data_IF_749445016608
#
_entry.id   IF_749445016608
#
_cell.length_a   1.000
_cell.length_b   1.000
_cell.length_c   1.000
_cell.angle_alpha   90.00
_cell.angle_beta   90.00
_cell.angle_gamma   90.00
#
_symmetry.space_group_name_H-M   'P 1'
#
loop_
_entity.id
_entity.type
_entity.pdbx_description
1 polymer ?
#
# COMPACT_ATOMS: atom_id res chain seq x y z
N UNK A 1 33.57 -11.75 23.58
CA UNK A 1 34.07 -11.31 22.25
C UNK A 1 32.68 -11.04 21.08
N UNK A 2 32.49 -10.29 21.64
CA UNK A 2 32.81 -8.61 21.54
C UNK A 2 32.20 -8.33 19.86
N UNK A 3 30.80 -8.15 19.71
CA UNK A 3 31.06 -6.27 18.53
C UNK A 3 31.87 -6.19 17.78
N UNK A 4 31.11 -6.23 16.78
CA UNK A 4 31.61 -5.27 15.62
C UNK A 4 30.68 -5.76 14.05
N UNK A 5 29.23 -5.01 14.11
CA UNK A 5 28.36 -4.37 12.64
C UNK A 5 27.53 -3.57 13.07
N UNK A 6 27.92 -2.73 13.59
CA UNK A 6 27.70 -1.47 13.08
C UNK A 6 28.38 -0.43 12.78
N UNK A 7 28.25 0.14 11.48
CA UNK A 7 28.74 1.05 10.73
C UNK A 7 28.60 1.24 8.79
N UNK A 8 27.05 0.92 8.54
CA UNK A 8 26.77 0.84 7.49
C UNK A 8 25.69 1.28 6.59
N UNK A 9 25.60 2.45 7.40
CA UNK A 9 24.18 3.65 7.53
C UNK A 9 24.25 4.97 7.96
N UNK A 10 25.40 5.76 7.66
CA UNK A 10 26.03 6.80 8.49
C UNK A 10 26.53 7.72 6.91
N UNK A 11 25.56 7.95 6.23
CA UNK A 11 26.03 8.76 4.83
C UNK A 11 25.06 8.83 3.89
N UNK A 12 23.83 9.77 4.56
CA UNK A 12 23.02 10.74 3.48
C UNK A 12 22.53 12.32 4.41
N UNK A 13 23.00 13.34 4.34
CA UNK A 13 22.34 14.26 5.20
C UNK A 13 21.40 14.82 4.39
N UNK A 14 20.34 15.45 5.18
CA UNK A 14 19.51 15.76 5.12
C UNK A 14 19.62 17.00 4.15
N UNK A 15 18.70 16.89 3.17
CA UNK A 15 18.74 18.03 1.78
C UNK A 15 17.33 18.78 2.49
N UNK A 16 18.39 20.31 2.39
CA UNK A 16 17.43 21.35 3.33
C UNK A 16 16.52 21.49 2.00
N UNK A 17 15.35 21.59 2.70
CA UNK A 17 14.41 22.66 1.54
C UNK A 17 14.77 24.53 1.62
N UNK A 18 14.74 24.69 0.34
CA UNK A 18 15.23 25.89 -0.70
C UNK A 18 13.60 26.33 -1.24
N UNK A 19 13.58 27.43 -0.51
CA UNK A 19 12.60 28.16 -0.21
C UNK A 19 12.07 28.29 -2.22
N UNK A 20 10.67 29.10 -2.06
CA UNK A 20 10.22 29.93 -3.17
C UNK A 20 10.09 30.03 -4.65
N UNK A 21 9.13 29.91 -5.10
CA UNK A 21 8.65 30.45 -6.41
C UNK A 21 7.60 30.96 -6.40
N UNK A 22 7.05 32.17 -6.05
CA UNK A 22 6.25 32.86 -6.51
C UNK A 22 5.64 32.63 -8.17
N UNK A 23 4.58 32.71 -8.54
CA UNK A 23 4.14 32.95 -10.01
C UNK A 23 2.81 33.81 -9.84
N UNK A 24 2.38 35.21 -9.52
CA UNK A 24 1.48 35.50 -9.48
C UNK A 24 1.25 35.65 -11.34
N UNK A 25 -0.46 35.64 -11.07
CA UNK A 25 -0.93 36.34 -12.61
C UNK A 25 -2.16 37.01 -12.11
N UNK A 26 -2.25 37.89 -11.97
CA UNK A 26 -3.64 38.66 -11.97
C UNK A 26 -4.10 38.69 -13.11
N UNK A 27 -5.44 38.39 -12.90
CA UNK A 27 -6.42 39.22 -14.43
C UNK A 27 -7.77 39.29 -13.77
N UNK A 28 -8.02 40.72 -13.34
CA UNK A 28 -9.37 40.98 -13.03
C UNK A 28 -10.49 41.16 -14.46
N UNK A 29 -11.43 40.52 -14.23
CA UNK A 29 -12.72 40.67 -14.31
C UNK A 29 -13.87 40.75 -13.73
N UNK A 30 -14.47 41.46 -13.30
CA UNK A 30 -15.64 41.62 -12.57
C UNK A 30 -16.52 41.72 -13.28
N UNK A 31 -17.60 41.05 -12.94
CA UNK A 31 -19.49 40.64 -13.35
C UNK A 31 -19.71 41.07 -11.80
N UNK A 32 -20.55 42.36 -11.94
CA UNK A 32 -21.62 42.35 -10.59
C UNK A 32 -22.55 41.41 -10.75
N UNK A 33 -23.26 40.69 -9.75
CA UNK A 33 -24.47 39.93 -9.54
C UNK A 33 -25.18 40.42 -8.57
N UNK A 34 -26.06 40.61 -8.68
CA UNK A 34 -27.37 40.94 -7.17
C UNK A 34 -26.89 40.22 -5.87
N UNK A 35 -27.33 40.61 -4.49
CA UNK A 35 -27.77 39.69 -3.13
C UNK A 35 -28.28 38.78 -3.55
N UNK A 36 -28.70 37.96 -3.39
CA UNK A 36 -29.76 36.89 -2.72
C UNK A 36 -29.34 36.41 -1.64
N UNK A 37 -30.40 36.21 -0.64
CA UNK A 37 -30.51 35.95 0.52
C UNK A 37 -29.73 34.92 1.08
N UNK A 38 -28.89 35.01 2.07
CA UNK A 38 -27.85 34.24 2.62
C UNK A 38 -28.63 33.29 3.58
N UNK A 39 -29.19 32.36 3.10
CA UNK A 39 -29.25 31.23 3.97
C UNK A 39 -28.44 30.62 4.68
N UNK A 40 -28.16 30.91 5.83
CA UNK A 40 -27.48 30.35 7.16
C UNK A 40 -27.57 29.23 7.00
N UNK A 41 -26.87 28.05 6.68
CA UNK A 41 -26.77 26.97 6.66
C UNK A 41 -25.69 27.22 8.37
N UNK A 42 -26.34 26.21 8.98
CA UNK A 42 -25.98 26.01 10.08
C UNK A 42 -25.06 24.96 9.90
N UNK A 43 -23.60 25.98 10.22
CA UNK A 43 -22.38 24.72 10.11
C UNK A 43 -22.46 23.62 11.46
N UNK A 44 -23.30 22.31 10.86
CA UNK A 44 -23.24 21.40 12.06
C UNK A 44 -21.54 20.89 11.49
N UNK A 45 -21.18 20.95 12.91
CA UNK A 45 -19.80 20.72 12.94
C UNK A 45 -19.79 19.08 12.24
N UNK A 46 -18.55 18.96 11.35
CA UNK A 46 -18.31 17.76 10.92
C UNK A 46 -17.37 17.06 11.88
N UNK A 47 -17.75 15.50 11.76
CA UNK A 47 -17.67 14.63 12.65
C UNK A 47 -16.23 14.99 12.74
N UNK A 48 -14.86 14.70 13.84
CA UNK A 48 -13.71 14.77 13.46
C UNK A 48 -13.46 13.57 12.94
N UNK A 49 -12.01 13.72 11.55
CA UNK A 49 -11.80 12.46 11.28
C UNK A 49 -10.95 12.10 12.51
N UNK A 50 -11.15 10.28 12.01
CA UNK A 50 -9.78 9.70 13.31
C UNK A 50 -8.78 9.82 13.59
N UNK A 51 -8.05 10.18 14.43
CA UNK A 51 -6.66 10.77 14.81
C UNK A 51 -6.00 11.99 14.27
N UNK A 52 -7.70 13.05 14.32
CA UNK A 52 -7.62 14.51 14.27
C UNK A 52 -6.85 15.26 12.92
N UNK A 53 -7.21 14.46 11.82
CA UNK A 53 -6.49 14.15 10.64
C UNK A 53 -7.08 15.63 9.98
N UNK A 54 -5.90 15.95 8.88
CA UNK A 54 -7.06 17.20 7.87
C UNK A 54 -7.44 16.15 6.96
N UNK A 55 -8.11 16.60 5.41
CA UNK A 55 -8.72 16.08 4.51
C UNK A 55 -7.58 15.15 3.85
N UNK A 56 -6.33 16.14 3.65
CA UNK A 56 -5.03 15.68 2.83
C UNK A 56 -3.68 14.56 3.25
N UNK A 57 -4.52 14.22 4.78
CA UNK A 57 -3.35 13.49 6.16
C UNK A 57 -3.86 12.29 5.93
N UNK A 58 -2.77 11.61 6.05
CA UNK A 58 -2.93 9.94 5.88
C UNK A 58 -2.86 9.13 7.78
N UNK A 59 -3.54 8.63 8.02
CA UNK A 59 -3.86 7.76 9.18
C UNK A 59 -1.75 7.39 9.75
N UNK A 60 -1.61 7.15 10.89
CA UNK A 60 -0.18 6.68 11.29
C UNK A 60 0.36 5.73 10.98
N UNK A 61 1.28 5.69 10.43
CA UNK A 61 1.55 4.14 9.60
C UNK A 61 2.98 3.94 10.00
N UNK A 62 2.85 2.69 10.22
CA UNK A 62 4.34 1.79 10.64
C UNK A 62 4.44 0.65 10.04
N UNK A 63 5.44 -0.27 9.44
CA UNK A 63 5.92 -0.78 8.95
C UNK A 63 7.34 -2.01 10.18
N UNK A 64 6.61 -2.73 10.41
CA UNK A 64 7.41 -3.90 11.31
C UNK A 64 7.71 -5.38 10.52
N UNK A 65 9.18 -4.94 10.33
CA UNK A 65 9.94 -6.28 9.23
C UNK A 65 10.09 -7.46 10.38
N UNK A 66 10.63 -8.44 9.32
CA UNK A 66 10.70 -9.73 10.08
C UNK A 66 10.22 -10.40 10.96
N UNK A 67 8.82 -10.11 10.99
CA UNK A 67 7.88 -10.26 12.27
C UNK A 67 7.45 -11.73 12.13
N UNK A 68 7.83 -12.64 10.81
CA UNK A 68 7.70 -14.10 10.87
C UNK A 68 8.84 -14.73 10.64
N UNK A 69 9.16 -15.81 11.15
CA UNK A 69 10.36 -16.45 11.12
C UNK A 69 10.64 -17.76 10.05
N UNK A 70 9.35 -17.82 9.99
CA UNK A 70 9.57 -18.86 8.22
C UNK A 70 9.14 -18.17 7.50
N UNK A 71 8.86 -17.15 7.23
CA UNK A 71 9.08 -15.95 6.04
C UNK A 71 10.17 -15.93 4.94
N UNK A 72 10.23 -15.40 4.38
CA UNK A 72 11.46 -15.36 3.56
C UNK A 72 11.83 -13.98 3.15
N UNK A 73 10.48 -13.14 3.68
CA UNK A 73 10.13 -12.07 4.17
C UNK A 73 8.72 -11.43 4.89
N UNK A 74 8.99 -11.03 5.64
CA UNK A 74 7.65 -10.48 6.24
C UNK A 74 7.24 -8.80 6.65
N UNK A 75 6.23 -8.82 6.85
CA UNK A 75 5.96 -7.05 7.42
C UNK A 75 4.35 -6.87 7.60
N UNK A 76 4.60 -6.44 9.48
CA UNK A 76 3.27 -6.18 9.91
C UNK A 76 3.04 -4.98 9.71
N UNK A 77 2.21 -4.50 8.40
CA UNK A 77 1.77 -2.70 7.92
C UNK A 77 0.76 -2.48 8.75
N UNK A 78 0.58 -1.46 9.52
CA UNK A 78 -0.33 -0.46 9.85
C UNK A 78 -0.57 0.36 9.90
N UNK A 79 -2.01 0.85 9.29
CA UNK A 79 -2.37 2.48 8.79
C UNK A 79 -4.02 2.40 9.82
N UNK A 80 -3.23 3.31 10.74
CA UNK A 80 -4.59 3.62 12.20
C UNK A 80 -4.64 2.33 12.38
N UNK A 81 -5.61 1.94 12.78
CA UNK A 81 -6.52 0.87 12.94
C UNK A 81 -6.63 -0.46 11.89
N UNK A 82 -6.13 0.08 10.43
CA UNK A 82 -6.26 -1.23 9.72
C UNK A 82 -4.33 -1.98 9.98
N UNK A 83 -4.69 -3.17 9.82
CA UNK A 83 -2.95 -4.19 10.58
C UNK A 83 -3.58 -5.33 9.66
N UNK A 84 -2.31 -5.59 8.54
CA UNK A 84 -2.24 -6.69 7.65
C UNK A 84 -0.67 -7.22 8.05
N UNK A 85 -1.04 -8.37 8.19
CA UNK A 85 0.40 -9.31 7.67
C UNK A 85 1.00 -9.78 6.75
N UNK A 86 1.70 -9.36 6.34
CA UNK A 86 2.48 -9.68 5.11
C UNK A 86 3.65 -10.70 4.98
N UNK A 87 3.81 -11.53 4.17
CA UNK A 87 4.62 -12.57 4.28
C UNK A 87 5.19 -12.92 2.78
N UNK A 88 6.09 -12.98 2.70
CA UNK A 88 6.50 -13.43 0.76
C UNK A 88 7.48 -15.17 1.08
N UNK A 89 7.23 -16.07 0.50
CA UNK A 89 7.78 -17.52 0.51
C UNK A 89 8.32 -18.03 -1.02
N UNK A 90 9.70 -18.07 -1.24
CA UNK A 90 10.44 -18.52 -2.14
C UNK A 90 10.01 -19.70 -2.40
N UNK A 91 9.88 -20.18 -4.05
CA UNK A 91 9.93 -21.10 -4.21
C UNK A 91 10.63 -21.07 -5.49
N UNK A 92 11.71 -22.49 -5.27
CA UNK A 92 12.42 -22.74 -6.60
C UNK A 92 11.22 -23.88 -8.10
N UNK A 93 11.37 -22.90 -9.44
CA UNK A 93 10.52 -23.29 -10.23
C UNK A 93 9.45 -21.97 -10.22
N UNK A 94 9.00 -22.28 -11.29
CA UNK A 94 7.96 -21.28 -12.37
C UNK A 94 6.61 -22.19 -12.34
N UNK A 95 5.13 -21.82 -12.24
CA UNK A 95 4.10 -22.25 -12.51
C UNK A 95 3.76 -22.89 -14.18
N UNK A 96 3.49 -23.90 -14.40
CA UNK A 96 3.19 -24.84 -15.61
C UNK A 96 3.51 -24.01 -16.78
N UNK A 97 2.44 -22.58 -17.03
CA UNK A 97 1.82 -22.05 -18.20
C UNK A 97 3.51 -20.74 -17.95
N UNK A 98 3.99 -21.17 -17.33
CA UNK A 98 5.54 -19.68 -16.83
C UNK A 98 6.66 -20.57 -17.75
N UNK A 99 6.61 -21.77 -18.08
CA UNK A 99 8.14 -22.47 -18.06
C UNK A 99 8.62 -22.20 -19.20
N UNK A 100 8.16 -21.91 -20.15
CA UNK A 100 8.60 -21.55 -21.70
C UNK A 100 9.03 -20.06 -21.52
N UNK A 101 8.95 -19.52 -20.47
CA UNK A 101 9.73 -17.86 -20.55
C UNK A 101 10.64 -17.68 -19.69
N UNK A 102 11.18 -18.80 -18.77
CA UNK A 102 12.53 -18.83 -18.01
C UNK A 102 12.44 -17.56 -17.20
N UNK A 103 11.45 -17.53 -16.71
CA UNK A 103 11.54 -15.80 -15.99
C UNK A 103 10.37 -16.23 -14.99
N UNK A 104 10.48 -15.60 -14.13
CA UNK A 104 9.81 -16.04 -12.20
C UNK A 104 8.78 -15.74 -12.69
N UNK A 105 8.06 -15.34 -11.09
CA UNK A 105 6.38 -15.02 -11.03
C UNK A 105 6.53 -14.68 -9.65
N UNK A 106 5.52 -13.46 -9.38
CA UNK A 106 5.39 -13.23 -8.03
C UNK A 106 3.57 -12.98 -8.08
N UNK A 107 3.08 -13.57 -7.15
CA UNK A 107 1.81 -13.86 -6.89
C UNK A 107 1.22 -13.53 -5.47
N UNK A 108 0.14 -13.52 -5.14
CA UNK A 108 -0.40 -12.98 -4.03
C UNK A 108 -1.92 -13.66 -3.52
N UNK A 109 -2.04 -14.14 -2.40
CA UNK A 109 -3.17 -14.39 -1.95
C UNK A 109 -3.92 -13.22 -0.54
N UNK A 110 -4.95 -12.82 -0.85
CA UNK A 110 -5.17 -12.09 0.14
C UNK A 110 -6.75 -12.67 1.49
N UNK A 111 -6.37 -12.61 2.45
CA UNK A 111 -8.04 -13.15 3.47
C UNK A 111 -7.48 -12.26 4.25
N UNK A 112 -9.24 -12.13 5.12
CA UNK A 112 -9.54 -11.52 6.33
C UNK A 112 -10.00 -12.52 7.46
N UNK A 113 -9.53 -12.36 8.51
CA UNK A 113 -9.36 -12.85 9.80
C UNK A 113 -10.97 -12.89 10.20
N UNK A 114 -11.66 -13.87 10.42
CA UNK A 114 -13.09 -13.68 10.95
C UNK A 114 -13.79 -12.79 11.88
N UNK A 115 -12.96 -12.39 12.57
CA UNK A 115 -12.60 -11.10 13.51
C UNK A 115 -11.74 -9.87 13.35
N UNK A 116 -11.48 -9.40 12.22
CA UNK A 116 -10.67 -8.52 11.82
C UNK A 116 -12.13 -7.33 11.22
N UNK A 117 -13.21 -7.28 11.04
CA UNK A 117 -14.10 -6.74 11.73
C UNK A 117 -14.83 -6.35 12.48
N UNK A 118 -16.23 -5.53 12.87
CA UNK A 118 -17.03 -5.16 13.37
C UNK A 118 -17.93 -6.37 13.56
N UNK A 119 -18.53 -7.14 12.67
CA UNK A 119 -19.33 -8.39 12.90
C UNK A 119 -18.16 -9.41 12.58
N UNK A 120 -17.95 -10.54 12.91
CA UNK A 120 -17.51 -11.99 12.73
C UNK A 120 -17.74 -12.48 10.98
N UNK A 121 -16.98 -12.32 10.41
CA UNK A 121 -16.76 -12.94 8.99
C UNK A 121 -16.76 -14.86 9.05
N UNK A 122 -17.26 -15.32 8.15
CA UNK A 122 -17.11 -16.71 8.04
C UNK A 122 -15.55 -16.66 7.26
N UNK A 123 -14.67 -18.04 7.53
CA UNK A 123 -13.47 -17.87 7.03
C UNK A 123 -13.53 -18.49 5.75
N UNK A 124 -12.86 -18.03 4.37
CA UNK A 124 -13.01 -18.10 3.26
C UNK A 124 -12.51 -19.62 3.12
N UNK A 125 -13.19 -20.25 2.56
CA UNK A 125 -12.88 -22.14 1.86
C UNK A 125 -12.04 -22.10 0.29
N UNK A 126 -12.39 -23.37 0.14
CA UNK A 126 -12.32 -23.49 -1.18
C UNK A 126 -12.98 -22.44 -2.55
N UNK A 127 -13.82 -22.09 -2.01
CA UNK A 127 -14.80 -21.41 -2.81
C UNK A 127 -14.26 -19.80 -2.23
N UNK A 128 -13.51 -19.36 -2.77
CA UNK A 128 -13.22 -17.82 -2.46
C UNK A 128 -13.80 -17.47 -2.88
N UNK A 129 -13.97 -15.26 -2.64
CA UNK A 129 -15.17 -14.81 -3.20
C UNK A 129 -14.61 -13.93 -3.96
N UNK A 130 -15.06 -13.17 -4.84
CA UNK A 130 -14.66 -12.46 -5.90
C UNK A 130 -14.04 -11.70 -5.61
N UNK A 131 -13.91 -11.18 -4.36
CA UNK A 131 -13.49 -9.69 -4.01
C UNK A 131 -12.12 -10.42 -3.54
N UNK A 132 -11.84 -11.32 -2.69
CA UNK A 132 -10.39 -11.49 -2.21
C UNK A 132 -9.38 -11.98 -3.75
N UNK A 133 -10.43 -12.67 -4.51
CA UNK A 133 -9.73 -13.07 -5.85
C UNK A 133 -9.35 -11.08 -6.57
N UNK A 134 -10.25 -10.44 -6.60
CA UNK A 134 -9.96 -9.05 -7.26
C UNK A 134 -8.98 -9.02 -6.27
N UNK A 135 -8.57 -8.49 -5.31
CA UNK A 135 -7.94 -8.03 -4.28
C UNK A 135 -6.50 -8.49 -4.52
N UNK A 136 -6.51 -10.13 -4.49
CA UNK A 136 -4.75 -11.12 -5.13
C UNK A 136 -4.68 -10.24 -6.16
N UNK A 137 -5.40 -10.49 -7.35
CA UNK A 137 -4.91 -10.18 -8.88
C UNK A 137 -4.71 -8.39 -8.67
N UNK A 138 -5.10 -7.42 -8.06
CA UNK A 138 -4.66 -5.97 -7.88
C UNK A 138 -3.18 -6.10 -6.94
N UNK A 139 -3.01 -6.92 -6.20
CA UNK A 139 -2.06 -7.18 -5.33
C UNK A 139 -0.72 -7.52 -6.26
N UNK A 140 -1.00 -8.37 -7.00
CA UNK A 140 0.02 -9.29 -7.37
C UNK A 140 -0.03 -8.34 -9.27
N UNK A 141 -0.72 -7.51 -9.24
CA UNK A 141 -0.14 -7.02 -10.92
C UNK A 141 0.57 -5.66 -10.16
N UNK A 142 0.42 -4.95 -9.20
CA UNK A 142 1.01 -3.58 -8.55
C UNK A 142 2.79 -4.24 -8.28
N UNK A 143 2.65 -5.27 -7.79
CA UNK A 143 4.20 -5.54 -7.58
C UNK A 143 4.79 -6.02 -8.82
N UNK A 144 4.25 -7.13 -9.28
CA UNK A 144 4.52 -7.28 -10.80
C UNK A 144 5.64 -6.21 -11.45
N UNK A 145 4.52 -4.96 -11.56
CA UNK A 145 5.01 -3.45 -12.28
C UNK A 145 6.66 -3.20 -11.79
N UNK A 146 6.96 -3.68 -10.67
CA UNK A 146 8.19 -3.38 -10.21
C UNK A 146 9.38 -4.08 -9.71
N UNK A 147 9.26 -5.49 -10.51
CA UNK A 147 9.91 -6.67 -10.57
C UNK A 147 10.59 -6.90 -11.85
N UNK A 148 11.37 -7.31 -12.18
CA UNK A 148 11.95 -7.38 -13.36
C UNK A 148 12.16 -9.01 -13.35
N UNK A 149 11.02 -9.69 -13.72
CA UNK A 149 10.75 -10.86 -13.88
C UNK A 149 11.86 -11.75 -14.14
N UNK A 150 12.60 -11.37 -15.52
CA UNK A 150 13.57 -11.87 -16.23
C UNK A 150 14.77 -12.48 -15.60
N UNK A 151 15.20 -11.06 -14.42
CA UNK A 151 16.33 -11.00 -13.90
C UNK A 151 16.23 -11.95 -12.27
N UNK A 152 14.48 -12.44 -11.83
CA UNK A 152 14.21 -12.89 -11.04
C UNK A 152 14.91 -14.82 -11.63
N UNK A 153 14.81 -14.77 -12.30
CA UNK A 153 14.71 -16.64 -13.01
C UNK A 153 13.92 -17.29 -12.60
N UNK A 154 14.22 -18.74 -12.92
CA UNK A 154 13.01 -19.56 -12.09
C UNK A 154 12.83 -20.09 -10.80
N UNK A 155 12.14 -18.58 -10.15
CA UNK A 155 11.80 -18.36 -8.67
C UNK A 155 10.53 -18.02 -8.98
N UNK A 156 9.25 -18.58 -8.33
CA UNK A 156 7.76 -18.05 -7.80
C UNK A 156 8.39 -17.49 -6.44
N UNK A 157 7.22 -16.46 -6.60
CA UNK A 157 7.04 -15.69 -4.67
C UNK A 157 5.30 -15.54 -4.62
N UNK A 158 5.49 -16.16 -3.57
CA UNK A 158 4.45 -15.88 -3.21
C UNK A 158 3.69 -15.15 -1.89
N UNK A 159 3.05 -13.91 -2.21
CA UNK A 159 2.67 -12.92 -1.15
C UNK A 159 1.43 -13.34 -0.38
N UNK A 160 1.12 -13.39 0.97
CA UNK A 160 0.18 -13.70 1.76
C UNK A 160 -0.39 -12.61 2.19
N UNK A 161 -1.20 -11.87 2.59
CA UNK A 161 -1.63 -11.03 2.89
C UNK A 161 -3.01 -11.08 3.88
N UNK A 162 -2.78 -11.19 5.10
CA UNK A 162 -3.41 -11.72 5.98
C UNK A 162 -3.87 -10.07 6.57
N UNK A 163 -5.46 -10.30 6.66
CA UNK A 163 -5.84 -8.61 7.33
C UNK A 163 -6.40 -9.31 9.03
N UNK A 164 -5.32 -8.83 10.02
CA UNK A 164 -5.81 -8.72 11.18
C UNK A 164 -6.85 -8.36 11.83
N UNK A 165 -7.07 -6.90 11.47
CA UNK A 165 -7.51 -6.00 11.87
C UNK A 165 -8.34 -4.67 10.73
N UNK A 166 -9.76 -4.90 9.92
CA UNK A 166 -9.65 -3.92 9.24
C UNK A 166 -10.21 -2.32 9.48
N UNK A 167 -10.00 -1.22 9.13
CA UNK A 167 -10.72 -0.15 9.40
C UNK A 167 -10.43 0.88 8.41
N UNK A 168 -11.29 0.22 6.94
CA UNK A 168 -10.28 0.92 5.67
C UNK A 168 -9.14 0.95 5.16
N UNK A 169 -8.78 1.05 4.21
CA UNK A 169 -7.87 1.05 3.17
C UNK A 169 -6.59 -0.62 3.23
N UNK A 170 -7.54 -1.68 3.49
CA UNK A 170 -7.39 -3.01 3.77
C UNK A 170 -6.14 -3.55 2.14
N UNK A 171 -6.79 -2.90 1.18
CA UNK A 171 -6.06 -3.51 -0.16
C UNK A 171 -4.54 -2.64 -0.53
N UNK A 172 -4.66 -1.31 0.08
CA UNK A 172 -3.70 -0.41 0.15
C UNK A 172 -2.51 -0.68 0.97
N UNK A 173 -3.02 -1.23 2.11
CA UNK A 173 -2.28 -1.48 2.90
C UNK A 173 -1.35 -2.93 2.72
N UNK A 174 -2.06 -3.69 2.02
CA UNK A 174 -1.59 -5.01 1.59
C UNK A 174 -0.39 -4.59 0.54
N UNK A 175 -0.70 -3.99 -0.35
CA UNK A 175 0.05 -3.91 -1.37
C UNK A 175 1.41 -3.35 -0.91
N UNK A 176 1.39 -2.26 -0.24
CA UNK A 176 2.50 -1.29 0.89
C UNK A 176 3.28 -2.39 1.59
N UNK A 177 2.62 -3.14 2.14
CA UNK A 177 3.09 -4.45 3.57
C UNK A 177 3.94 -5.86 2.71
N UNK A 178 3.12 -5.88 1.50
CA UNK A 178 3.98 -7.05 0.51
C UNK A 178 4.83 -6.42 -0.42
N UNK A 179 5.07 -5.40 -0.59
CA UNK A 179 5.91 -4.54 -1.40
C UNK A 179 7.30 -4.65 -0.28
N UNK A 180 7.48 -4.40 1.05
CA UNK A 180 8.62 -4.68 2.03
C UNK A 180 8.70 -6.22 2.22
N UNK A 181 7.48 -7.36 2.38
CA UNK A 181 8.22 -8.68 2.26
C UNK A 181 8.74 -9.33 1.22
N UNK A 182 8.23 -8.95 -0.01
CA UNK A 182 8.94 -9.01 -1.24
C UNK A 182 9.86 -8.38 -1.26
N UNK A 183 10.45 -7.69 -1.18
CA UNK A 183 11.98 -6.61 -0.75
C UNK A 183 13.06 -7.23 -0.16
N UNK A 184 12.65 -8.04 1.28
CA UNK A 184 13.60 -8.86 2.31
C UNK A 184 12.82 -10.12 1.99
N UNK A 185 12.70 -10.96 1.11
CA UNK A 185 12.86 -12.06 0.25
C UNK A 185 13.64 -11.90 -0.78
N UNK A 186 13.49 -11.14 -1.23
CA UNK A 186 14.54 -10.99 -2.82
C UNK A 186 16.15 -10.68 -2.51
N UNK A 187 16.04 -9.76 -1.10
CA UNK A 187 17.44 -9.12 -0.59
C UNK A 187 18.02 -10.27 0.00
N UNK A 188 17.08 -11.20 0.77
CA UNK A 188 17.75 -12.86 1.30
C UNK A 188 18.30 -13.72 0.45
N UNK A 189 17.41 -14.26 -0.80
CA UNK A 189 18.36 -14.71 -2.25
C UNK A 189 19.54 -14.06 -2.40
N UNK A 190 19.78 -12.78 -2.54
CA UNK A 190 21.24 -12.12 -2.88
C UNK A 190 22.31 -12.24 -1.89
N UNK A 191 21.52 -12.15 -0.81
CA UNK A 191 22.53 -12.69 0.52
C UNK A 191 23.16 -14.08 0.32
N UNK A 192 22.27 -15.17 0.02
CA UNK A 192 22.52 -16.35 -0.20
C UNK A 192 23.20 -16.49 -1.40
N UNK A 193 23.80 -15.42 -2.42
CA UNK A 193 24.16 -15.77 -3.83
C UNK A 193 23.16 -16.42 -5.06
N UNK A 194 22.19 -16.40 -4.33
CA UNK A 194 21.24 -17.39 -5.20
C UNK A 194 20.90 -16.36 -6.44
N UNK A 195 20.68 -15.02 -6.19
CA UNK A 195 20.56 -14.06 -7.12
C UNK A 195 21.81 -13.39 -7.41
N UNK A 196 22.33 -12.50 -8.30
CA UNK A 196 23.36 -11.52 -8.33
C UNK A 196 23.37 -9.94 -8.14
N UNK A 197 21.65 -9.83 -7.99
CA UNK A 197 21.33 -8.45 -7.45
C UNK A 197 20.01 -8.43 -7.08
N UNK A 198 19.54 -7.78 -6.50
CA UNK A 198 17.72 -7.26 -6.70
C UNK A 198 17.38 -7.11 -7.73
N UNK A 199 16.63 -7.96 -8.43
CA UNK A 199 15.63 -7.84 -9.44
C UNK A 199 14.27 -6.74 -9.53
N UNK A 200 14.40 -5.49 -8.45
CA UNK A 200 13.48 -4.78 -8.11
C UNK A 200 13.67 -3.38 -9.41
N UNK A 201 13.14 -3.14 -9.93
CA UNK A 201 13.01 -1.72 -10.79
C UNK A 201 12.93 -1.14 -10.35
N UNK A 202 12.06 -0.54 -9.17
CA UNK A 202 11.16 0.37 -8.37
C UNK A 202 10.60 0.00 -6.81
N UNK A 203 9.79 1.11 -6.30
CA UNK A 203 9.19 0.86 -5.45
C UNK A 203 8.31 0.74 -5.30
N UNK A 204 6.26 0.19 -4.84
CA UNK A 204 5.66 0.99 -4.79
C UNK A 204 5.00 0.89 -3.86
N UNK A 205 3.84 1.78 -3.65
CA UNK A 205 3.13 2.17 -2.53
C UNK A 205 1.27 2.72 -3.13
N UNK A 206 0.95 2.31 -1.86
CA UNK A 206 -0.77 2.59 -2.26
C UNK A 206 -1.30 2.87 -1.55
N UNK A 207 -2.52 3.77 -1.15
CA UNK A 207 -3.44 4.46 -0.68
C UNK A 207 -4.90 5.04 -1.36
N UNK A 208 -5.72 4.44 -0.08
CA UNK A 208 -7.18 4.52 -0.56
C UNK A 208 -7.55 6.30 -0.59
N UNK A 209 -8.38 7.13 -1.56
CA UNK A 209 -8.96 8.23 -1.46
C UNK A 209 -10.23 8.06 -2.11
N UNK A 210 -11.13 9.23 -1.42
CA UNK A 210 -12.77 9.03 -1.68
C UNK A 210 -13.00 10.73 -1.89
N UNK A 211 -14.28 10.70 -2.23
CA UNK A 211 -15.37 12.11 -2.09
C UNK A 211 -16.13 11.71 -1.47
N UNK A 212 -16.19 12.14 -0.27
CA UNK A 212 -16.98 12.00 1.52
C UNK A 212 -18.14 13.51 1.71
N UNK A 213 -19.06 13.76 1.69
CA UNK A 213 -19.84 14.85 1.91
C UNK A 213 -19.60 15.91 1.21
N UNK A 214 -19.41 15.77 -0.06
CA UNK A 214 -18.76 17.08 -0.55
C UNK A 214 -17.29 17.34 -0.89
N UNK A 215 -16.46 16.58 -0.17
CA UNK A 215 -14.90 16.82 0.08
C UNK A 215 -14.33 15.51 -0.39
N UNK A 216 -12.97 15.99 -0.93
CA UNK A 216 -12.17 14.83 -1.34
C UNK A 216 -11.27 14.85 -0.27
N UNK A 217 -11.43 12.84 0.29
CA UNK A 217 -10.49 12.68 1.54
C UNK A 217 -9.33 11.99 0.98
N UNK A 218 -7.93 11.62 1.74
CA UNK A 218 -7.29 10.93 1.56
C UNK A 218 -7.36 9.86 3.00
N UNK A 219 -6.75 8.37 2.39
CA UNK A 219 -6.55 7.56 3.49
C UNK A 219 -8.07 7.72 4.34
N UNK A 220 -8.93 6.75 3.43
CA UNK A 220 -10.25 6.72 3.71
C UNK A 220 -10.25 5.75 4.81
N UNK A 221 -10.65 6.06 6.20
CA UNK A 221 -10.89 4.78 7.33
C UNK A 221 -12.23 4.18 7.18
N UNK A 222 -13.14 3.39 8.26
CA UNK A 222 -14.17 2.17 7.26
C UNK A 222 -15.32 3.25 8.12
N UNK A 223 -15.41 4.01 9.03
CA UNK A 223 -16.38 5.17 8.24
C UNK A 223 -16.56 6.29 7.23
N UNK A 224 -15.22 6.37 6.85
CA UNK A 224 -15.14 7.53 5.35
C UNK A 224 -15.63 6.56 4.73
N UNK A 225 -15.20 5.72 4.67
CA UNK A 225 -15.01 4.56 3.15
C UNK A 225 -16.91 4.27 3.07
N UNK A 226 -17.23 4.02 3.95
CA UNK A 226 -18.76 3.48 4.35
C UNK A 226 -19.61 4.12 3.32
N UNK A 227 -19.43 5.72 3.83
CA UNK A 227 -20.15 6.73 3.29
C UNK A 227 -19.77 6.94 2.29
N UNK A 228 -18.99 7.29 1.68
CA UNK A 228 -18.16 7.81 0.26
C UNK A 228 -18.97 7.89 -0.79
N UNK A 229 -19.07 8.75 -1.58
CA UNK A 229 -20.07 9.03 -3.11
C UNK A 229 -19.06 8.40 -4.02
N UNK A 230 -18.14 8.83 -3.88
CA UNK A 230 -16.67 7.14 -4.69
C UNK A 230 -15.51 7.21 -3.42
N UNK A 231 -15.70 5.98 -3.86
CA UNK A 231 -14.01 5.65 -3.39
C UNK A 231 -13.25 5.36 -4.36
N UNK A 232 -11.85 4.88 -4.50
CA UNK A 232 -10.65 4.56 -5.21
C UNK A 232 -9.46 4.03 -4.02
N UNK A 233 -8.82 3.70 -5.20
CA UNK A 233 -7.21 2.93 -4.49
C UNK A 233 -6.07 3.54 -5.46
N UNK A 234 -5.60 4.18 -4.84
CA UNK A 234 -3.78 4.55 -6.02
C UNK A 234 -3.06 3.81 -5.81
N UNK A 235 -2.16 3.00 -6.69
CA UNK A 235 -1.50 2.38 -6.64
C UNK A 235 0.12 3.63 -7.26
N UNK A 236 0.91 3.93 -6.78
CA UNK A 236 2.00 4.56 -7.66
C UNK A 236 3.33 4.29 -6.82
N UNK A 237 4.30 4.53 -8.14
CA UNK A 237 6.03 4.22 -7.74
C UNK A 237 6.50 5.71 -7.08
N UNK A 238 7.91 5.64 -6.79
CA UNK A 238 8.09 6.65 -5.84
C UNK A 238 8.53 7.61 -7.22
N UNK A 239 8.65 7.60 -8.80
CA UNK A 239 9.04 8.51 -9.69
C UNK A 239 7.09 8.62 -9.69
N UNK A 240 6.38 8.55 -9.17
CA UNK A 240 4.98 9.54 -9.33
C UNK A 240 4.28 8.96 -10.06
N UNK A 241 4.73 7.75 -10.81
CA UNK A 241 3.79 6.67 -12.13
C UNK A 241 2.75 6.31 -11.54
N UNK A 242 1.62 6.22 -12.41
CA UNK A 242 0.81 5.59 -11.59
C UNK A 242 0.51 4.41 -12.35
N UNK A 243 0.22 3.23 -11.51
CA UNK A 243 0.42 1.81 -11.41
C UNK A 243 -1.52 1.26 -11.67
N UNK A 244 -2.07 1.59 -11.25
CA UNK A 244 -3.27 1.10 -11.10
C UNK A 244 -4.59 2.07 -10.13
#
# INVERSE_FOLDING_TARGET
MDNQVESAFSGEKPVQAGADTQVGVATQAGVDTQAGATAQVDAATEPARSFDRAWDQMRPVTLERNVMKNADGSCLVTFGDTRVLCTATVEEGVPAWRRSSRAGWVTAEYAMLPASTNRRTKRERANRKGRSMEIERLIGRSLRSVVDLNRLGEYTITLDCDVLQADGGTRTASITGAWVALHDALYSLVEKDLLPRLPLTGQVAAISMGYVNGKPLLDLDYPEDSHADIDMNLVGTETGQIIE
#
